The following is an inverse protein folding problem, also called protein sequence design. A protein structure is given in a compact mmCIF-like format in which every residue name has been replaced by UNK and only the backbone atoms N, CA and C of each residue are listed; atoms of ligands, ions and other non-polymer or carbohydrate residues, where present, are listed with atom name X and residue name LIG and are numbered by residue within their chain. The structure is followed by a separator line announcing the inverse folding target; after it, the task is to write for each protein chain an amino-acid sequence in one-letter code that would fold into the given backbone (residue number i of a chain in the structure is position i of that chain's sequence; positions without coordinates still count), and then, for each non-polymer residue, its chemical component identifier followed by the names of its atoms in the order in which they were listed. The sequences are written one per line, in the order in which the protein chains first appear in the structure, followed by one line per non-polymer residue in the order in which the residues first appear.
data_IF_658019199043
#
_entry.id   IF_658019199043
#
_cell.length_a   1.000
_cell.length_b   1.000
_cell.length_c   1.000
_cell.angle_alpha   90.00
_cell.angle_beta   90.00
_cell.angle_gamma   90.00
#
_symmetry.space_group_name_H-M   'P 1'
#
loop_
_entity.id
_entity.type
_entity.pdbx_description
1 polymer ?
#
# COMPACT_ATOMS: atom_id res chain seq x y z
N UNK A 1 -1.72 -5.64 23.16
CA UNK A 1 -2.63 -6.80 23.01
C UNK A 1 -3.50 -6.96 24.00
N UNK A 2 -5.06 -7.36 23.48
CA UNK A 2 -5.85 -7.49 24.39
C UNK A 2 -6.74 -8.72 24.20
N UNK A 3 -6.62 -9.84 25.20
CA UNK A 3 -7.24 -10.72 25.29
C UNK A 3 -8.37 -10.91 26.01
N UNK A 4 -9.22 -11.83 25.54
CA UNK A 4 -10.29 -12.29 26.37
C UNK A 4 -11.01 -13.58 26.67
N UNK A 5 -11.26 -13.97 27.18
CA UNK A 5 -11.56 -15.70 27.26
C UNK A 5 -13.26 -15.92 27.92
N UNK A 6 -14.10 -16.16 26.98
CA UNK A 6 -15.78 -16.41 28.06
C UNK A 6 -16.14 -17.27 27.23
N UNK A 7 -17.12 -17.68 28.23
CA UNK A 7 -18.29 -18.92 27.93
C UNK A 7 -19.50 -18.55 27.66
N UNK A 8 -19.72 -18.85 26.69
CA UNK A 8 -21.14 -18.16 26.38
C UNK A 8 -21.60 -16.87 26.43
N UNK A 9 -22.63 -16.55 27.15
CA UNK A 9 -22.92 -14.94 27.32
C UNK A 9 -22.43 -14.42 28.62
N UNK A 10 -21.70 -15.64 29.49
CA UNK A 10 -21.09 -15.20 30.69
C UNK A 10 -19.97 -14.16 30.96
N UNK A 11 -19.86 -13.29 32.17
CA UNK A 11 -18.55 -12.35 32.67
C UNK A 11 -17.56 -13.47 31.68
N UNK A 12 -16.11 -12.62 31.59
CA UNK A 12 -15.07 -13.17 30.97
C UNK A 12 -14.89 -14.08 32.70
N UNK A 13 -13.55 -14.78 31.64
CA UNK A 13 -12.85 -16.40 32.48
C UNK A 13 -11.53 -15.47 33.03
N UNK A 14 -11.30 -14.71 32.15
CA UNK A 14 -9.82 -14.06 31.65
C UNK A 14 -10.02 -13.06 29.84
N UNK A 15 -9.60 -11.61 31.08
CA UNK A 15 -9.16 -10.74 30.59
C UNK A 15 -8.07 -10.63 30.49
N UNK A 16 -7.09 -9.86 30.08
CA UNK A 16 -5.83 -9.23 30.15
C UNK A 16 -5.39 -8.65 28.59
N UNK A 17 -5.12 -7.31 28.90
CA UNK A 17 -4.11 -6.11 28.31
C UNK A 17 -3.09 -6.13 28.71
N UNK A 18 -1.95 -6.69 27.42
CA UNK A 18 -0.68 -6.96 27.65
C UNK A 18 0.45 -6.00 26.48
N UNK A 19 1.19 -5.36 27.14
CA UNK A 19 2.26 -4.38 26.45
C UNK A 19 3.37 -5.52 25.87
N UNK A 20 3.75 -6.15 26.93
CA UNK A 20 4.70 -7.63 26.98
C UNK A 20 4.93 -8.03 25.19
N UNK A 21 5.50 -7.43 24.67
CA UNK A 21 5.62 -7.79 22.86
C UNK A 21 6.95 -7.98 23.12
N UNK A 22 7.32 -8.63 22.50
CA UNK A 22 9.43 -8.91 22.22
C UNK A 22 9.34 -9.16 20.44
N UNK A 23 10.35 -8.69 19.65
CA UNK A 23 10.68 -9.25 18.83
C UNK A 23 11.58 -10.81 19.19
N UNK A 24 11.29 -11.61 17.89
CA UNK A 24 12.00 -12.75 18.28
C UNK A 24 13.55 -12.95 17.97
N UNK A 25 14.23 -13.75 18.35
CA UNK A 25 15.67 -13.71 18.30
C UNK A 25 16.26 -14.07 16.82
N UNK A 26 17.22 -13.94 16.28
CA UNK A 26 17.90 -14.06 14.85
C UNK A 26 17.91 -15.27 14.80
N UNK A 27 18.05 -16.78 15.61
CA UNK A 27 18.07 -17.71 15.94
C UNK A 27 16.17 -18.64 15.85
N UNK A 28 15.42 -17.87 16.60
CA UNK A 28 14.28 -17.72 16.05
C UNK A 28 13.40 -17.94 15.36
N UNK A 29 13.92 -16.54 14.25
CA UNK A 29 13.52 -16.64 13.18
C UNK A 29 13.56 -17.03 11.84
N UNK A 30 15.17 -17.40 12.32
CA UNK A 30 15.46 -17.98 11.19
C UNK A 30 15.12 -19.34 10.74
N UNK A 31 15.15 -19.92 12.05
CA UNK A 31 14.97 -21.57 11.63
C UNK A 31 13.74 -22.12 11.75
N UNK A 32 12.41 -20.82 12.95
CA UNK A 32 11.56 -21.80 13.78
C UNK A 32 10.36 -21.00 12.63
N UNK A 33 10.18 -19.56 12.67
CA UNK A 33 8.96 -18.70 12.49
C UNK A 33 9.29 -18.79 10.89
N UNK A 34 10.43 -18.87 10.26
CA UNK A 34 10.29 -18.09 8.56
C UNK A 34 9.89 -19.19 8.04
N UNK A 35 9.88 -20.63 8.16
CA UNK A 35 9.75 -21.59 7.98
C UNK A 35 8.03 -22.07 7.68
N UNK A 36 7.29 -21.62 9.28
CA UNK A 36 6.37 -20.99 8.93
C UNK A 36 5.52 -20.23 8.13
N UNK A 37 6.36 -19.09 7.67
CA UNK A 37 5.67 -18.07 6.82
C UNK A 37 5.78 -18.62 5.22
N UNK A 38 6.58 -19.07 5.12
CA UNK A 38 6.87 -19.86 3.55
C UNK A 38 6.31 -20.83 3.10
N UNK A 39 5.96 -21.62 4.35
CA UNK A 39 4.98 -22.52 3.70
C UNK A 39 3.12 -22.04 3.78
N UNK A 40 3.04 -20.93 4.83
CA UNK A 40 1.73 -20.70 4.80
C UNK A 40 0.73 -19.68 4.00
N UNK A 41 1.88 -19.63 2.61
CA UNK A 41 1.39 -18.89 1.39
C UNK A 41 1.19 -17.43 1.65
N UNK A 42 1.16 -16.94 3.16
CA UNK A 42 0.77 -15.77 3.94
C UNK A 42 0.66 -14.33 2.95
N UNK A 43 1.31 -14.44 1.55
CA UNK A 43 1.62 -13.41 0.86
C UNK A 43 1.99 -13.78 -0.36
N UNK A 44 1.93 -13.23 -1.36
CA UNK A 44 2.12 -13.18 -3.21
C UNK A 44 3.80 -13.50 -3.03
N UNK A 45 4.31 -13.22 -1.92
CA UNK A 45 6.11 -13.49 -2.16
C UNK A 45 6.39 -13.44 -0.36
N UNK A 46 6.38 -14.54 0.41
CA UNK A 46 6.96 -14.72 1.84
C UNK A 46 7.83 -14.07 2.18
N UNK A 47 8.78 -13.86 1.23
CA UNK A 47 10.30 -13.45 1.55
C UNK A 47 10.41 -11.76 2.00
N UNK A 48 9.43 -11.31 1.89
CA UNK A 48 8.86 -9.77 2.34
C UNK A 48 9.15 -9.59 3.64
N UNK A 49 8.74 -10.71 4.42
CA UNK A 49 8.40 -10.46 5.89
C UNK A 49 9.90 -10.51 6.65
N UNK A 50 10.69 -9.32 7.47
CA UNK A 50 11.90 -9.07 8.29
C UNK A 50 11.17 -9.54 9.74
N UNK A 51 12.22 -9.66 10.58
CA UNK A 51 12.26 -10.47 11.86
C UNK A 51 11.83 -9.21 12.23
N UNK A 52 11.90 -7.54 12.27
CA UNK A 52 11.38 -6.58 13.02
C UNK A 52 9.75 -6.55 12.56
N UNK A 53 8.52 -7.23 11.42
CA UNK A 53 7.32 -7.11 10.95
C UNK A 53 7.22 -8.34 12.12
N UNK A 54 7.88 -9.14 12.85
CA UNK A 54 7.35 -10.28 13.75
C UNK A 54 7.23 -10.27 15.06
N UNK A 55 5.84 -10.05 15.62
CA UNK A 55 5.90 -10.09 17.45
C UNK A 55 5.57 -11.28 17.95
N UNK A 56 6.47 -11.66 19.25
CA UNK A 56 6.24 -12.71 20.24
C UNK A 56 5.46 -12.02 21.07
N UNK A 57 4.11 -12.28 21.49
CA UNK A 57 3.55 -11.68 22.48
C UNK A 57 3.43 -12.69 23.73
N UNK A 58 3.65 -12.12 25.15
CA UNK A 58 3.75 -13.02 26.03
C UNK A 58 2.53 -12.20 27.00
N UNK A 59 1.60 -13.83 27.61
CA UNK A 59 0.39 -13.50 28.17
C UNK A 59 0.90 -14.42 29.28
N UNK A 60 0.58 -13.20 30.56
CA UNK A 60 0.62 -13.70 32.00
C UNK A 60 -0.29 -14.77 32.38
N UNK A 61 -0.18 -16.05 32.82
CA UNK A 61 -1.11 -17.19 32.94
C UNK A 61 -2.05 -16.58 33.77
N UNK A 62 -1.29 -15.95 35.16
CA UNK A 62 -2.20 -15.64 36.30
C UNK A 62 -2.20 -14.21 36.23
N UNK A 63 -3.39 -13.69 36.28
CA UNK A 63 -3.54 -11.90 36.31
C UNK A 63 -3.62 -11.32 37.76
N UNK A 64 -3.84 -12.14 39.01
CA UNK A 64 -4.13 -11.42 39.98
C UNK A 64 -5.89 -10.90 40.26
N UNK A 65 -6.43 -11.34 39.09
CA UNK A 65 -7.92 -10.36 38.97
C UNK A 65 -9.02 -11.27 39.20
N UNK A 66 -9.97 -10.68 40.03
CA UNK A 66 -10.72 -11.53 40.58
C UNK A 66 -12.03 -11.81 39.83
N UNK A 67 -12.32 -13.14 39.54
CA UNK A 67 -13.62 -13.37 38.72
C UNK A 67 -14.97 -13.49 39.40
N UNK A 68 -15.45 -12.05 39.35
CA UNK A 68 -17.03 -11.21 39.83
C UNK A 68 -18.22 -11.85 39.53
N UNK A 69 -18.21 -12.86 38.95
CA UNK A 69 -19.62 -13.44 38.67
C UNK A 69 -20.52 -13.30 39.45
N UNK A 70 -21.91 -13.19 39.30
CA UNK A 70 -23.00 -12.67 39.54
C UNK A 70 -23.70 -14.10 40.17
N UNK A 71 -24.06 -14.14 41.86
CA UNK A 71 -24.56 -15.29 42.28
C UNK A 71 -25.79 -15.69 41.52
N UNK A 72 -26.72 -14.99 40.99
CA UNK A 72 -27.88 -15.36 39.74
C UNK A 72 -27.23 -16.14 38.73
N UNK A 73 -25.94 -15.34 38.17
CA UNK A 73 -25.64 -16.35 36.73
C UNK A 73 -24.83 -17.66 37.13
N UNK A 74 -24.17 -17.44 37.84
CA UNK A 74 -23.21 -18.31 38.86
C UNK A 74 -24.31 -19.87 38.62
N UNK A 75 -25.24 -19.64 39.22
CA UNK A 75 -26.85 -20.63 39.63
C UNK A 75 -27.57 -21.14 38.17
N UNK A 76 -27.61 -20.18 37.15
CA UNK A 76 -28.09 -20.02 35.52
C UNK A 76 -27.08 -21.39 35.13
N UNK A 77 -25.38 -20.81 35.15
CA UNK A 77 -24.52 -21.45 34.35
C UNK A 77 -24.48 -23.25 35.01
N UNK A 78 -24.53 -22.75 36.34
CA UNK A 78 -24.91 -24.43 36.79
C UNK A 78 -25.71 -25.47 36.24
N UNK A 79 -26.97 -24.59 36.08
CA UNK A 79 -28.38 -25.39 35.48
C UNK A 79 -27.76 -25.35 33.88
N UNK A 80 -27.52 -24.33 33.35
CA UNK A 80 -27.17 -24.82 32.15
C UNK A 80 -26.16 -25.95 31.63
N UNK A 81 -24.65 -26.05 32.36
CA UNK A 81 -24.33 -27.42 32.31
C UNK A 81 -24.84 -28.39 32.50
N UNK A 82 -26.04 -28.47 33.86
CA UNK A 82 -26.74 -29.84 33.80
C UNK A 82 -27.57 -30.09 32.97
N UNK A 83 -27.85 -28.91 31.96
CA UNK A 83 -29.02 -29.65 31.01
C UNK A 83 -28.17 -29.83 29.70
N UNK A 84 -27.01 -29.47 29.88
CA UNK A 84 -26.38 -29.36 28.16
C UNK A 84 -25.55 -31.39 28.69
N UNK A 85 -25.39 -31.40 29.90
CA UNK A 85 -24.98 -33.18 30.44
C UNK A 85 -26.44 -33.77 29.96
N UNK A 86 -27.29 -33.59 30.60
CA UNK A 86 -28.70 -34.53 30.67
C UNK A 86 -29.28 -34.59 29.49
N UNK A 87 -29.51 -33.90 28.28
CA UNK A 87 -29.82 -33.70 27.38
C UNK A 87 -29.01 -33.16 25.93
N UNK A 88 -29.64 -34.44 24.97
CA UNK A 88 -28.65 -34.28 24.08
C UNK A 88 -29.06 -33.53 22.74
N UNK A 89 -30.43 -32.78 23.20
CA UNK A 89 -30.59 -31.66 22.76
C UNK A 89 -30.51 -30.28 22.80
N UNK A 90 -29.64 -30.36 23.95
CA UNK A 90 -29.27 -29.04 24.49
C UNK A 90 -28.20 -27.93 23.44
N UNK A 91 -28.76 -27.04 23.95
CA UNK A 91 -27.76 -25.62 22.90
C UNK A 91 -26.06 -26.26 23.83
N UNK A 92 -25.47 -25.99 22.70
CA UNK A 92 -23.97 -26.51 22.83
C UNK A 92 -23.17 -24.90 23.47
N UNK A 93 -22.50 -25.51 24.44
CA UNK A 93 -22.42 -24.38 24.76
C UNK A 93 -20.92 -24.42 24.36
N UNK A 94 -21.02 -23.07 23.92
CA UNK A 94 -19.18 -22.08 23.18
C UNK A 94 -18.43 -21.64 23.91
N UNK A 95 -17.25 -21.49 23.84
CA UNK A 95 -16.26 -20.82 24.72
C UNK A 95 -15.37 -20.10 23.28
N UNK A 96 -15.60 -18.57 23.68
CA UNK A 96 -14.87 -18.05 22.96
C UNK A 96 -13.45 -17.15 23.55
N UNK A 97 -12.56 -17.11 22.76
CA UNK A 97 -11.51 -16.52 22.63
C UNK A 97 -11.44 -15.13 21.73
N UNK A 98 -11.70 -14.23 22.13
CA UNK A 98 -11.61 -12.83 21.87
C UNK A 98 -10.53 -12.29 21.82
N UNK A 99 -9.51 -11.70 20.56
CA UNK A 99 -8.10 -11.29 20.80
C UNK A 99 -8.46 -9.40 19.79
N UNK A 100 -7.70 -8.95 20.27
CA UNK A 100 -7.98 -7.93 19.71
C UNK A 100 -5.92 -7.22 19.95
N UNK A 101 -5.94 -6.43 18.46
CA UNK A 101 -4.24 -5.44 18.32
C UNK A 101 -4.15 -4.22 18.32
N UNK A 102 -3.82 -3.43 18.67
CA UNK A 102 -3.71 -2.23 18.64
C UNK A 102 -2.56 -1.60 17.93
N UNK A 103 -2.23 -1.57 16.77
CA UNK A 103 -1.33 -1.05 15.88
C UNK A 103 -1.04 0.40 15.80
N UNK A 104 -0.40 0.83 16.50
CA UNK A 104 0.18 2.28 16.27
C UNK A 104 1.07 2.89 15.43
N UNK A 105 1.33 3.08 13.90
CA UNK A 105 1.91 3.78 13.20
C UNK A 105 2.49 4.87 13.73
N UNK A 106 3.51 5.31 13.93
CA UNK A 106 4.54 6.43 14.37
C UNK A 106 4.55 7.07 12.96
N UNK A 107 4.46 8.49 12.76
CA UNK A 107 4.97 9.44 12.06
C UNK A 107 6.79 9.62 12.41
N UNK A 108 7.73 9.11 10.92
CA UNK A 108 8.74 9.36 11.22
C UNK A 108 9.03 10.46 10.67
N UNK A 109 9.97 11.51 11.44
CA UNK A 109 10.61 13.11 11.27
C UNK A 109 10.94 13.06 9.46
N UNK A 110 11.57 12.09 9.26
CA UNK A 110 11.93 12.12 7.57
C UNK A 110 10.36 12.39 7.42
N UNK A 111 9.34 11.35 7.18
CA UNK A 111 8.08 11.55 6.53
C UNK A 111 7.49 12.95 6.29
N UNK A 112 7.43 12.77 5.03
CA UNK A 112 6.55 13.94 3.91
C UNK A 112 5.35 14.57 4.59
N UNK A 113 4.52 13.45 4.97
CA UNK A 113 3.63 13.61 5.35
C UNK A 113 2.97 12.91 6.36
N UNK A 114 1.68 13.34 7.86
CA UNK A 114 2.17 12.34 8.62
C UNK A 114 1.40 10.75 8.04
N UNK A 115 2.00 9.95 8.59
CA UNK A 115 1.46 8.68 7.79
C UNK A 115 0.88 8.03 9.36
N UNK A 116 0.95 8.24 10.94
CA UNK A 116 0.60 7.95 12.02
C UNK A 116 -1.00 7.17 11.88
N UNK A 117 -1.18 6.70 12.72
CA UNK A 117 -2.42 5.74 12.33
C UNK A 117 -2.52 5.13 13.56
N UNK A 118 -3.51 4.77 13.94
CA UNK A 118 -3.82 3.66 15.09
C UNK A 118 -4.69 2.96 14.57
N UNK A 119 -5.06 1.54 14.54
CA UNK A 119 -5.82 0.57 13.62
C UNK A 119 -6.22 -0.30 14.80
N UNK A 120 -7.20 -0.65 15.35
CA UNK A 120 -7.67 -2.01 15.58
C UNK A 120 -8.34 -2.55 15.58
N UNK A 121 -7.28 -3.78 15.27
CA UNK A 121 -7.73 -5.06 14.78
C UNK A 121 -8.97 -6.39 15.48
N UNK A 122 -9.51 -6.74 15.61
CA UNK A 122 -10.17 -7.50 16.53
C UNK A 122 -11.00 -8.67 15.81
N UNK A 123 -10.88 -10.10 16.70
CA UNK A 123 -11.37 -11.19 15.76
C UNK A 123 -11.90 -11.99 16.93
N UNK A 124 -13.01 -13.02 16.78
CA UNK A 124 -13.29 -13.98 18.19
C UNK A 124 -13.03 -15.46 17.23
N UNK A 125 -12.56 -16.37 18.06
CA UNK A 125 -12.51 -17.64 17.24
C UNK A 125 -13.52 -18.41 18.55
N UNK A 126 -14.09 -19.32 18.14
CA UNK A 126 -15.16 -20.20 19.17
C UNK A 126 -15.02 -21.70 19.37
N UNK A 127 -15.08 -22.32 20.21
CA UNK A 127 -14.49 -23.63 20.42
C UNK A 127 -16.01 -24.47 20.84
N UNK A 128 -16.43 -25.19 20.09
CA UNK A 128 -17.67 -26.15 21.41
C UNK A 128 -16.70 -26.67 22.59
N UNK A 129 -17.87 -26.77 23.87
CA UNK A 129 -17.37 -27.34 24.99
C UNK A 129 -17.86 -28.72 25.03
N UNK A 130 -16.72 -29.37 25.53
CA UNK A 130 -17.31 -31.17 25.03
C UNK A 130 -17.76 -31.18 26.36
N UNK A 131 -18.57 -32.64 26.71
CA UNK A 131 -19.13 -33.10 27.77
C UNK A 131 -18.35 -33.48 28.98
N UNK A 132 -17.33 -33.88 28.36
CA UNK A 132 -16.18 -33.86 29.44
C UNK A 132 -15.96 -32.96 30.32
N UNK A 133 -15.35 -32.13 28.78
CA UNK A 133 -14.91 -30.47 29.71
C UNK A 133 -16.45 -29.74 30.62
N UNK A 134 -17.21 -29.98 30.28
CA UNK A 134 -18.69 -29.53 30.96
C UNK A 134 -18.61 -30.49 32.38
N UNK A 135 -18.65 -31.32 32.25
CA UNK A 135 -18.84 -32.06 33.37
C UNK A 135 -17.80 -31.66 34.81
N UNK A 136 -16.67 -31.74 34.31
CA UNK A 136 -15.31 -30.80 35.06
C UNK A 136 -15.52 -29.75 34.95
N UNK A 137 -16.17 -28.90 34.56
CA UNK A 137 -16.54 -27.63 34.84
C UNK A 137 -17.47 -27.33 35.96
N UNK A 138 -18.53 -28.19 36.07
CA UNK A 138 -19.95 -28.08 37.26
C UNK A 138 -19.08 -28.53 37.95
N UNK A 139 -18.00 -29.70 38.16
CA UNK A 139 -17.38 -30.10 39.34
C UNK A 139 -16.65 -29.09 39.99
N UNK A 140 -15.72 -28.22 39.32
CA UNK A 140 -14.91 -27.05 39.73
C UNK A 140 -15.81 -25.96 40.10
N UNK A 141 -16.96 -25.75 39.60
CA UNK A 141 -18.05 -24.64 40.48
C UNK A 141 -18.61 -25.52 41.79
N UNK A 142 -19.08 -26.56 41.95
CA UNK A 142 -19.62 -26.77 42.85
C UNK A 142 -18.69 -27.83 44.09
N UNK A 143 -17.61 -28.19 43.70
CA UNK A 143 -16.66 -28.80 44.76
C UNK A 143 -15.74 -27.62 45.57
N UNK A 144 -16.02 -27.09 46.77
CA UNK A 144 -14.82 -26.44 47.26
C UNK A 144 -13.52 -27.10 47.56
N UNK A 145 -13.38 -28.46 47.99
CA UNK A 145 -12.52 -29.01 48.87
C UNK A 145 -11.64 -30.01 48.01
N UNK A 146 -12.26 -30.25 46.62
CA UNK A 146 -10.90 -31.26 45.92
C UNK A 146 -10.06 -30.66 45.28
N UNK A 147 -8.89 -31.32 45.23
CA UNK A 147 -7.92 -31.01 44.20
C UNK A 147 -7.65 -30.37 43.06
N UNK A 148 -7.34 -29.68 43.19
CA UNK A 148 -7.45 -28.32 41.52
C UNK A 148 -7.17 -29.55 40.50
N UNK A 149 -8.95 -29.47 40.07
CA UNK A 149 -8.80 -30.00 38.86
C UNK A 149 -8.72 -29.03 37.72
N UNK A 150 -7.76 -29.40 36.54
CA UNK A 150 -7.65 -28.92 35.17
C UNK A 150 -8.95 -28.96 34.34
N UNK A 151 -8.88 -27.71 33.65
CA UNK A 151 -9.71 -28.96 32.71
C UNK A 151 -8.96 -28.15 31.30
N UNK A 152 -8.68 -29.24 30.52
CA UNK A 152 -7.45 -28.73 29.04
C UNK A 152 -8.83 -28.33 27.70
N UNK A 153 -9.21 -27.24 27.77
CA UNK A 153 -9.98 -27.45 26.03
C UNK A 153 -8.88 -27.08 24.81
N UNK A 154 -9.36 -28.13 23.86
CA UNK A 154 -8.28 -28.41 22.99
C UNK A 154 -8.78 -27.56 21.52
N UNK A 155 -7.90 -26.92 20.95
CA UNK A 155 -8.03 -25.78 20.18
C UNK A 155 -8.19 -24.15 20.37
N UNK A 156 -8.49 -24.25 21.30
CA UNK A 156 -8.53 -22.94 21.85
C UNK A 156 -8.24 -21.70 21.35
N UNK A 157 -6.70 -21.88 21.31
CA UNK A 157 -6.01 -20.57 21.03
C UNK A 157 -5.27 -20.53 19.81
N UNK A 158 -5.55 -19.71 18.46
CA UNK A 158 -4.97 -19.08 17.86
C UNK A 158 -3.54 -18.88 18.16
N UNK A 159 -2.45 -19.76 17.84
CA UNK A 159 -0.95 -19.59 18.02
C UNK A 159 0.21 -18.59 17.25
N UNK A 160 -0.71 -18.45 16.12
CA UNK A 160 -0.28 -17.65 14.77
C UNK A 160 -1.26 -17.10 14.35
N UNK A 161 -1.21 -15.57 13.69
CA UNK A 161 -1.83 -14.66 13.61
C UNK A 161 -0.99 -14.14 12.17
N UNK A 162 -1.69 -13.67 11.30
CA UNK A 162 -1.42 -12.95 10.43
C UNK A 162 -2.41 -11.40 10.56
N UNK A 163 -1.89 -10.11 10.64
CA UNK A 163 -2.57 -9.32 11.01
C UNK A 163 -1.81 -8.40 9.22
N UNK A 164 -3.32 -7.82 8.93
CA UNK A 164 -3.15 -6.77 7.48
C UNK A 164 -3.13 -5.42 7.76
N UNK A 165 -2.84 -4.71 7.51
CA UNK A 165 -3.11 -3.47 7.98
C UNK A 165 -4.36 -2.95 8.41
N UNK A 166 -5.18 -3.30 7.90
CA UNK A 166 -6.78 -3.12 7.97
C UNK A 166 -7.43 -4.07 8.88
N UNK A 167 -7.26 -5.51 8.40
CA UNK A 167 -8.31 -6.41 8.92
C UNK A 167 -6.85 -7.39 9.67
N UNK A 168 -7.77 -8.75 10.31
CA UNK A 168 -6.52 -9.75 10.89
C UNK A 168 -6.91 -11.25 9.58
N UNK A 169 -5.94 -11.96 8.57
CA UNK A 169 -6.19 -12.55 8.43
C UNK A 169 -6.89 -14.04 8.51
N UNK A 170 -8.18 -14.14 7.92
CA UNK A 170 -8.83 -15.70 8.24
C UNK A 170 -8.39 -16.32 7.39
N UNK A 171 -7.93 -16.34 5.89
CA UNK A 171 -7.45 -17.13 5.22
C UNK A 171 -5.68 -18.11 5.48
N UNK A 172 -5.48 -17.53 6.45
CA UNK A 172 -4.13 -17.76 6.78
C UNK A 172 -4.04 -19.03 7.52
N UNK A 173 -3.21 -19.76 7.78
CA UNK A 173 -2.81 -21.34 8.09
C UNK A 173 -3.04 -21.43 9.74
N UNK A 174 -4.31 -21.90 10.03
CA UNK A 174 -4.46 -22.21 11.37
C UNK A 174 -3.86 -23.04 12.21
N UNK A 175 -3.10 -22.57 13.47
CA UNK A 175 -2.36 -23.34 14.06
C UNK A 175 -2.80 -23.37 15.82
N UNK A 176 -3.69 -24.00 15.89
CA UNK A 176 -4.60 -24.01 16.99
C UNK A 176 -4.11 -24.71 18.52
N UNK A 177 -3.71 -23.96 19.40
CA UNK A 177 -3.31 -24.55 20.88
C UNK A 177 -4.24 -24.90 21.80
N UNK A 178 -3.89 -26.14 22.54
CA UNK A 178 -4.73 -26.35 23.27
C UNK A 178 -4.56 -25.49 24.85
N UNK A 179 -5.48 -24.96 25.89
CA UNK A 179 -6.04 -24.31 26.78
C UNK A 179 -5.81 -25.29 27.98
N UNK A 180 -4.93 -24.86 29.12
CA UNK A 180 -5.55 -25.24 30.14
C UNK A 180 -6.01 -24.18 31.02
N UNK A 181 -7.38 -24.63 31.53
CA UNK A 181 -8.05 -23.51 32.79
C UNK A 181 -8.24 -24.09 34.17
N UNK A 182 -8.03 -23.25 35.04
CA UNK A 182 -7.77 -23.96 36.59
C UNK A 182 -8.76 -23.07 37.29
N UNK A 183 -9.52 -23.21 38.21
CA UNK A 183 -10.36 -22.09 39.06
C UNK A 183 -9.49 -22.15 40.45
N UNK A 184 -8.87 -21.49 40.58
CA UNK A 184 -7.88 -21.09 41.99
C UNK A 184 -9.22 -20.37 42.92
N UNK A 185 -9.34 -20.81 43.90
CA UNK A 185 -9.71 -20.32 45.24
C UNK A 185 -9.06 -19.76 46.56
N UNK A 186 -9.61 -18.75 47.22
CA UNK A 186 -8.61 -18.61 48.13
C UNK A 186 -9.48 -17.69 48.71
N UNK A 187 -9.89 -17.87 50.11
CA UNK A 187 -10.92 -17.44 51.15
C UNK A 187 -12.36 -17.15 50.29
N UNK A 188 -12.69 -16.09 49.92
CA UNK A 188 -13.76 -15.42 49.25
C UNK A 188 -13.88 -15.22 47.77
N UNK A 189 -12.25 -15.14 47.51
CA UNK A 189 -11.85 -14.70 45.79
C UNK A 189 -11.68 -16.08 45.29
N UNK A 190 -12.21 -15.51 44.16
CA UNK A 190 -12.40 -17.14 42.94
C UNK A 190 -11.20 -15.96 41.71
N UNK A 191 -10.51 -16.97 41.21
CA UNK A 191 -9.86 -16.50 39.64
C UNK A 191 -9.87 -17.61 38.71
N UNK A 192 -9.75 -17.24 37.33
CA UNK A 192 -8.77 -18.32 36.71
C UNK A 192 -7.19 -18.04 36.30
N UNK A 193 -6.48 -18.96 36.47
CA UNK A 193 -5.49 -19.11 35.68
C UNK A 193 -5.65 -19.85 34.31
N UNK A 194 -5.11 -19.07 33.27
CA UNK A 194 -4.98 -19.98 32.23
C UNK A 194 -3.46 -20.06 32.13
N UNK A 195 -2.56 -21.23 30.95
CA UNK A 195 -1.63 -22.00 30.85
C UNK A 195 -1.56 -22.48 29.43
N UNK A 196 -0.88 -22.39 28.55
CA UNK A 196 -0.62 -23.15 27.36
C UNK A 196 -0.39 -24.96 27.77
N UNK A 197 -0.92 -25.39 26.82
CA UNK A 197 -0.27 -27.26 26.63
C UNK A 197 0.90 -27.03 25.88
N UNK A 198 2.07 -26.83 25.91
CA UNK A 198 2.72 -26.76 24.77
C UNK A 198 3.41 -27.93 24.54
N UNK A 199 3.09 -28.22 22.76
CA UNK A 199 3.15 -29.09 21.94
C UNK A 199 5.03 -28.97 21.82
N UNK A 200 5.40 -30.38 21.38
CA UNK A 200 7.03 -30.25 20.78
C UNK A 200 7.23 -29.08 19.82
N UNK A 201 6.23 -29.36 19.00
CA UNK A 201 6.82 -28.17 17.74
C UNK A 201 6.62 -27.02 17.97
N UNK A 202 5.90 -26.77 19.12
CA UNK A 202 5.91 -25.13 19.99
C UNK A 202 6.85 -24.60 20.57
N UNK A 203 7.39 -25.61 21.18
CA UNK A 203 9.03 -25.22 22.72
C UNK A 203 9.63 -24.48 22.62
N UNK A 204 10.36 -24.18 21.25
CA UNK A 204 11.29 -23.15 20.64
C UNK A 204 10.96 -21.95 20.01
N UNK A 205 9.34 -21.64 19.99
CA UNK A 205 8.78 -20.96 18.97
C UNK A 205 8.56 -19.55 20.01
N UNK A 206 9.33 -18.33 19.84
CA UNK A 206 8.56 -17.40 20.88
C UNK A 206 8.82 -17.65 22.11
N UNK A 207 9.50 -18.82 22.58
CA UNK A 207 8.96 -19.10 24.40
C UNK A 207 9.97 -18.55 25.74
N UNK A 208 8.46 -18.48 26.42
CA UNK A 208 9.08 -17.80 27.49
C UNK A 208 9.07 -18.48 28.83
N UNK A 209 9.75 -18.44 29.65
CA UNK A 209 10.33 -19.30 31.15
C UNK A 209 9.21 -19.49 31.83
N UNK A 210 8.20 -19.06 31.71
CA UNK A 210 7.07 -19.08 32.21
C UNK A 210 5.60 -19.98 31.86
N UNK A 211 4.57 -20.53 32.42
CA UNK A 211 3.45 -21.19 32.21
C UNK A 211 2.60 -20.36 31.67
N UNK A 212 2.60 -19.05 30.80
CA UNK A 212 1.90 -18.39 30.22
C UNK A 212 1.39 -18.97 28.75
N UNK A 213 0.45 -17.88 28.44
CA UNK A 213 -0.42 -17.97 26.96
C UNK A 213 1.45 -16.90 26.03
N UNK A 214 1.77 -18.19 24.63
CA UNK A 214 2.65 -16.87 23.94
C UNK A 214 1.79 -16.97 22.39
N UNK A 215 2.01 -15.98 22.03
CA UNK A 215 0.99 -15.71 20.88
C UNK A 215 2.40 -15.17 19.54
N UNK A 216 2.49 -15.51 18.63
CA UNK A 216 3.01 -15.03 17.35
C UNK A 216 2.05 -14.44 16.44
N UNK A 217 2.58 -12.87 16.68
CA UNK A 217 1.86 -12.20 15.30
C UNK A 217 2.84 -11.95 14.22
N UNK A 218 2.61 -12.01 12.95
CA UNK A 218 3.13 -11.16 11.69
C UNK A 218 2.27 -10.55 11.35
N UNK A 219 2.99 -9.05 11.24
CA UNK A 219 2.52 -8.06 10.36
C UNK A 219 3.09 -7.19 9.09
N UNK A 220 1.83 -7.53 8.60
CA UNK A 220 1.90 -6.63 7.20
C UNK A 220 2.26 -5.50 7.09
N UNK A 221 3.29 -5.37 6.76
CA UNK A 221 3.49 -3.09 6.63
C UNK A 221 2.64 -2.63 6.13
N UNK A 222 2.30 -1.88 6.93
CA UNK A 222 1.02 -0.65 6.49
C UNK A 222 1.93 0.47 5.22
N UNK A 223 2.01 0.23 4.33
CA UNK A 223 2.56 1.20 3.51
C UNK A 223 2.01 2.56 4.42
N UNK A 224 2.65 3.91 3.85
CA UNK A 224 1.89 4.86 3.06
C UNK A 224 0.33 5.33 2.77
N UNK A 225 -0.22 4.11 2.33
CA UNK A 225 -1.83 4.12 2.29
C UNK A 225 -2.28 4.75 3.90
N UNK A 226 -2.07 6.06 3.93
CA UNK A 226 -3.04 6.54 5.46
C UNK A 226 -4.23 6.91 4.51
N UNK A 227 -5.71 6.62 5.02
CA UNK A 227 -6.98 6.39 4.47
C UNK A 227 -6.73 7.65 3.76
N UNK A 228 -6.32 9.08 4.25
CA UNK A 228 -6.21 9.79 3.31
C UNK A 228 -5.35 10.20 2.01
N UNK A 229 -4.10 9.03 2.10
CA UNK A 229 -3.64 8.99 0.83
C UNK A 229 -4.76 8.39 -0.49
N UNK A 230 -4.94 6.96 0.48
CA UNK A 230 -5.91 6.32 -0.54
C UNK A 230 -7.28 7.15 -0.84
N UNK A 231 -7.84 7.96 0.14
CA UNK A 231 -8.93 9.00 -0.29
C UNK A 231 -8.72 10.14 -1.69
N UNK A 232 -7.75 10.15 -1.63
CA UNK A 232 -6.96 11.62 -2.56
C UNK A 232 -6.82 11.06 -3.80
N UNK A 233 -6.40 9.57 -3.62
CA UNK A 233 -5.76 9.00 -4.48
C UNK A 233 -7.16 8.28 -5.56
N UNK A 234 -8.17 7.61 -4.88
CA UNK A 234 -9.41 7.42 -5.44
C UNK A 234 -10.31 8.35 -5.46
N UNK A 235 -10.18 9.46 -5.09
CA UNK A 235 -10.72 10.56 -5.38
C UNK A 235 -10.54 11.95 -6.81
N UNK A 236 -9.00 11.38 -6.74
CA UNK A 236 -8.52 12.31 -8.20
C UNK A 236 -8.03 11.61 -9.27
N UNK A 237 -7.95 9.96 -8.81
CA UNK A 237 -7.04 9.11 -9.57
C UNK A 237 -8.22 7.83 -9.72
N UNK A 238 -8.92 7.39 -9.46
CA UNK A 238 -10.07 6.78 -9.36
C UNK A 238 -9.48 5.25 -8.81
N UNK A 239 -10.06 3.94 -8.95
CA UNK A 239 -9.53 2.70 -8.62
C UNK A 239 -8.37 2.21 -9.25
N UNK A 240 -7.99 2.89 -10.56
CA UNK A 240 -6.93 2.59 -10.98
C UNK A 240 -5.51 3.34 -10.80
N UNK A 241 -5.08 3.73 -9.90
CA UNK A 241 -4.39 4.57 -9.50
C UNK A 241 -3.04 4.51 -10.75
N UNK A 242 -2.55 3.34 -10.76
CA UNK A 242 -1.31 2.97 -11.65
C UNK A 242 -1.66 3.56 -13.45
N UNK A 243 -2.94 3.59 -14.00
CA UNK A 243 -2.58 3.92 -15.21
C UNK A 243 -2.86 5.33 -15.28
N UNK A 244 -3.62 6.18 -14.14
CA UNK A 244 -3.95 7.41 -14.25
C UNK A 244 -2.31 8.55 -14.44
N UNK A 245 -1.39 7.61 -13.44
CA UNK A 245 -0.31 8.17 -13.18
C UNK A 245 0.83 8.09 -14.28
N UNK A 246 0.33 6.81 -14.91
CA UNK A 246 0.80 6.34 -16.75
C UNK A 246 0.75 7.62 -17.66
N UNK A 247 -0.98 7.93 -17.46
CA UNK A 247 -1.48 8.99 -18.44
C UNK A 247 -1.01 10.69 -18.34
N UNK A 248 -0.72 10.62 -16.96
CA UNK A 248 -0.47 12.25 -16.65
C UNK A 248 1.23 12.13 -17.06
N UNK A 249 1.57 11.15 -16.83
CA UNK A 249 3.23 11.03 -17.58
C UNK A 249 3.49 11.37 -18.94
N UNK A 250 2.29 10.09 -19.76
CA UNK A 250 2.17 10.40 -21.12
C UNK A 250 1.61 11.61 -22.09
N UNK A 251 0.62 11.92 -20.83
CA UNK A 251 -0.02 13.72 -21.24
C UNK A 251 1.39 14.82 -21.19
N UNK A 252 2.55 14.81 -20.04
CA UNK A 252 3.10 16.16 -19.94
C UNK A 252 4.01 15.43 -21.24
N UNK A 253 4.74 14.33 -21.22
CA UNK A 253 5.95 14.01 -22.26
C UNK A 253 5.17 14.17 -23.65
N UNK A 254 3.79 14.29 -23.97
CA UNK A 254 2.84 14.19 -25.24
C UNK A 254 2.89 15.80 -25.35
N UNK A 255 2.43 16.53 -24.48
CA UNK A 255 2.61 17.98 -24.52
C UNK A 255 4.02 18.45 -24.97
N UNK A 256 5.07 18.32 -23.87
CA UNK A 256 6.49 18.65 -24.08
C UNK A 256 7.14 18.48 -25.88
N UNK A 257 6.58 16.95 -26.20
CA UNK A 257 6.86 16.77 -27.67
C UNK A 257 6.01 17.51 -28.59
N UNK A 258 4.77 17.95 -28.16
CA UNK A 258 4.14 18.34 -29.46
C UNK A 258 4.39 20.06 -29.60
N UNK A 259 4.55 20.15 -28.31
CA UNK A 259 4.93 21.78 -28.61
C UNK A 259 6.93 22.70 -28.61
N UNK A 260 7.45 21.47 -28.53
CA UNK A 260 8.63 21.32 -29.57
C UNK A 260 9.19 21.02 -30.32
N UNK A 261 8.81 19.49 -30.59
CA UNK A 261 8.43 18.89 -32.11
C UNK A 261 7.86 19.88 -32.85
N UNK A 262 6.41 20.30 -32.67
CA UNK A 262 5.56 21.52 -34.41
C UNK A 262 6.77 22.28 -34.08
N UNK A 263 7.41 23.28 -33.29
CA UNK A 263 7.60 24.66 -33.37
C UNK A 263 9.10 24.56 -33.92
N UNK A 264 9.85 23.07 -33.75
CA UNK A 264 11.38 23.08 -34.32
C UNK A 264 11.42 22.76 -36.06
N UNK A 265 10.30 22.23 -36.28
CA UNK A 265 10.55 21.52 -37.58
C UNK A 265 9.50 22.42 -38.86
N UNK A 266 8.70 23.19 -37.86
CA UNK A 266 7.51 23.96 -39.35
C UNK A 266 8.22 25.39 -39.02
N UNK A 267 9.48 26.30 -37.94
CA UNK A 267 9.82 26.80 -38.55
C UNK A 267 10.71 27.29 -39.75
N UNK A 268 11.33 26.28 -39.71
CA UNK A 268 12.33 26.63 -41.23
C UNK A 268 11.99 26.56 -42.72
N UNK A 269 9.91 26.27 -42.47
CA UNK A 269 9.46 25.78 -43.77
C UNK A 269 8.94 27.45 -44.16
N UNK A 270 8.88 28.15 -43.02
CA UNK A 270 8.19 29.29 -43.60
C UNK A 270 9.56 30.05 -44.13
N UNK A 271 11.14 29.89 -44.02
CA UNK A 271 11.79 30.94 -44.44
C UNK A 271 12.75 30.58 -45.83
N UNK A 272 11.80 29.29 -46.45
CA UNK A 272 12.13 28.51 -47.67
C UNK A 272 12.35 30.08 -48.69
N UNK A 273 11.38 30.83 -48.90
CA UNK A 273 11.61 31.85 -49.62
C UNK A 273 13.21 33.01 -49.54
N UNK A 274 13.53 32.58 -48.51
CA UNK A 274 14.38 33.33 -48.11
C UNK A 274 16.02 32.48 -48.12
N UNK A 275 16.01 31.02 -48.16
CA UNK A 275 17.13 30.33 -48.19
C UNK A 275 17.58 29.66 -49.68
N UNK A 276 16.15 29.79 -51.01
CA UNK A 276 16.93 29.02 -52.16
C UNK A 276 15.86 29.94 -52.99
N UNK A 277 17.31 30.74 -53.34
CA UNK A 277 17.50 31.54 -54.71
C UNK A 277 18.24 30.50 -55.41
N UNK A 278 17.99 30.61 -56.93
CA UNK A 278 18.76 30.14 -57.90
C UNK A 278 20.22 30.97 -58.10
N UNK A 279 20.47 31.93 -58.08
CA UNK A 279 21.33 33.11 -58.48
C UNK A 279 21.26 34.01 -57.31
N UNK A 280 21.99 34.02 -56.60
CA UNK A 280 22.08 35.33 -54.98
C UNK A 280 22.95 36.33 -56.06
N UNK A 281 23.99 35.75 -56.64
CA UNK A 281 24.80 37.17 -56.94
C UNK A 281 24.54 38.25 -57.07
N UNK A 282 23.49 38.63 -57.91
CA UNK A 282 22.70 39.75 -58.68
C UNK A 282 21.85 40.67 -57.29
N UNK A 283 21.84 40.13 -56.32
CA UNK A 283 21.47 40.96 -54.99
C UNK A 283 22.77 40.99 -54.12
N UNK A 284 23.57 40.38 -54.21
CA UNK A 284 25.06 40.22 -53.55
C UNK A 284 25.41 41.97 -54.32
N UNK A 285 25.67 41.63 -55.59
CA UNK A 285 26.48 42.87 -56.25
C UNK A 285 25.81 44.46 -56.01
N UNK A 286 24.00 44.22 -55.31
CA UNK A 286 23.49 45.78 -55.48
C UNK A 286 23.67 45.63 -54.36
N UNK A 287 23.81 45.02 -53.27
CA UNK A 287 24.56 45.15 -51.94
C UNK A 287 26.06 45.46 -52.27
N UNK A 288 26.57 45.26 -52.70
CA UNK A 288 28.06 45.67 -53.19
C UNK A 288 28.34 47.18 -53.79
N UNK A 289 27.32 46.84 -54.46
CA UNK A 289 27.10 48.78 -55.21
C UNK A 289 26.37 49.78 -53.59
N UNK A 290 25.66 49.41 -53.24
CA UNK A 290 25.36 50.43 -52.03
C UNK A 290 26.32 50.22 -51.11
N UNK A 291 27.26 49.28 -50.78
CA UNK A 291 28.70 49.76 -50.05
C UNK A 291 29.66 50.74 -50.50
N UNK A 292 29.50 50.07 -51.90
CA UNK A 292 30.66 51.02 -52.70
C UNK A 292 30.31 52.87 -52.42
N UNK A 293 28.77 53.00 -52.78
CA UNK A 293 28.29 54.50 -53.29
C UNK A 293 28.33 55.11 -51.51
N UNK A 294 28.40 54.54 -50.71
CA UNK A 294 28.81 54.89 -49.21
C UNK A 294 29.60 55.07 -49.08
N UNK A 295 31.00 54.30 -48.99
CA UNK A 295 32.42 55.03 -49.63
C UNK A 295 32.71 55.99 -49.96
N UNK A 296 31.55 56.22 -51.10
CA UNK A 296 31.81 57.61 -51.92
C UNK A 296 31.28 58.98 -51.30
N UNK A 297 30.51 58.65 -50.89
CA UNK A 297 29.94 59.80 -49.88
C UNK A 297 28.54 60.27 -50.89
N UNK A 298 27.56 59.38 -51.82
CA UNK A 298 26.84 59.98 -52.70
C UNK A 298 25.61 59.61 -51.97
N UNK A 299 25.04 59.98 -51.18
CA UNK A 299 23.71 59.83 -49.94
C UNK A 299 22.30 59.63 -51.46
N UNK A 300 22.36 60.44 -51.86
CA UNK A 300 21.32 60.14 -52.74
C UNK A 300 20.96 58.86 -53.73
N UNK A 301 21.98 58.63 -54.28
CA UNK A 301 22.41 57.50 -54.86
C UNK A 301 22.23 56.65 -53.88
N UNK A 302 23.01 56.21 -52.45
CA UNK A 302 22.69 55.18 -51.61
C UNK A 302 21.44 55.27 -51.17
N UNK A 303 20.45 56.44 -51.11
CA UNK A 303 18.84 56.30 -51.17
C UNK A 303 18.05 55.60 -51.82
N UNK A 304 18.31 55.93 -53.05
CA UNK A 304 17.75 55.18 -54.26
C UNK A 304 18.06 53.51 -54.83
N UNK A 305 19.21 53.20 -54.35
CA UNK A 305 19.77 52.09 -54.61
C UNK A 305 19.24 51.08 -53.07
N UNK A 306 18.90 51.61 -51.83
CA UNK A 306 18.35 50.98 -50.35
C UNK A 306 17.27 50.69 -50.96
N UNK A 307 16.37 51.81 -51.78
CA UNK A 307 15.19 51.61 -51.58
C UNK A 307 14.59 50.24 -52.71
N UNK A 308 15.29 50.30 -53.74
CA UNK A 308 15.53 49.70 -54.18
C UNK A 308 15.80 47.53 -53.75
N UNK A 309 16.61 47.59 -52.95
CA UNK A 309 16.95 46.81 -52.26
C UNK A 309 15.63 46.11 -51.30
N UNK A 310 14.97 47.34 -50.61
CA UNK A 310 14.04 47.11 -50.02
C UNK A 310 12.90 46.67 -50.24
N UNK A 311 12.16 47.21 -51.64
CA UNK A 311 10.95 46.88 -52.59
C UNK A 311 11.49 45.58 -52.85
N UNK A 312 12.83 44.94 -53.30
CA UNK A 312 12.92 43.96 -53.73
C UNK A 312 12.83 42.32 -52.80
N UNK A 313 12.96 42.78 -51.26
CA UNK A 313 12.76 41.78 -50.68
C UNK A 313 11.39 41.84 -50.03
N UNK A 314 10.80 43.23 -49.90
CA UNK A 314 9.29 42.98 -49.56
C UNK A 314 7.86 42.41 -50.64
N UNK A 315 8.70 42.09 -51.68
CA UNK A 315 7.89 41.35 -52.77
C UNK A 315 8.65 40.21 -53.39
N UNK A 316 7.73 39.02 -52.97
CA UNK A 316 8.89 37.62 -53.19
C UNK A 316 8.74 37.73 -54.67
N UNK A 317 8.05 37.96 -55.48
CA UNK A 317 7.44 37.80 -56.71
C UNK A 317 8.50 38.34 -57.80
N UNK A 318 8.65 39.95 -56.65
CA UNK A 318 10.10 40.89 -57.92
C UNK A 318 11.09 40.05 -57.12
N UNK A 319 11.65 39.20 -56.51
CA UNK A 319 12.90 38.74 -55.92
C UNK A 319 13.02 37.53 -56.61
N UNK A 320 12.02 36.61 -56.99
CA UNK A 320 12.04 36.01 -57.78
C UNK A 320 12.30 35.50 -59.36
N UNK A 321 11.55 36.95 -59.84
CA UNK A 321 11.90 37.50 -61.36
C UNK A 321 13.71 37.77 -61.27
N UNK A 322 13.88 38.98 -60.06
CA UNK A 322 14.93 39.12 -60.09
C UNK A 322 16.39 38.35 -60.30
N UNK A 323 15.94 37.09 -59.46
CA UNK A 323 17.16 36.15 -59.56
C UNK A 323 16.65 34.80 -60.27
N UNK A 324 15.97 34.98 -61.31
CA UNK A 324 15.85 33.94 -62.41
C UNK A 324 17.02 33.97 -63.22
N UNK A 325 17.62 32.85 -63.67
CA UNK A 325 18.85 32.52 -64.55
C UNK A 325 18.12 33.39 -65.75
N UNK A 326 19.37 34.03 -66.73
CA UNK A 326 19.04 34.47 -68.11
C UNK A 326 19.19 33.92 -69.39
N UNK A 327 19.03 32.46 -69.17
CA UNK A 327 18.86 31.67 -70.06
C UNK A 327 17.32 31.04 -70.35
N UNK A 328 16.54 31.51 -69.30
CA UNK A 328 15.49 30.99 -69.34
C UNK A 328 14.13 32.21 -69.59
N UNK A 329 14.54 33.19 -69.54
CA UNK A 329 13.92 34.39 -69.95
C UNK A 329 14.09 34.59 -71.63
N UNK A 330 15.01 34.61 -71.89
CA UNK A 330 14.89 34.14 -73.66
C UNK A 330 14.75 33.35 -74.15
N UNK A 331 14.10 32.10 -73.86
CA UNK A 331 13.17 30.86 -74.14
C UNK A 331 11.68 31.61 -74.24
N UNK A 332 11.03 32.34 -73.07
CA UNK A 332 9.94 32.74 -72.73
C UNK A 332 9.74 33.81 -73.70
N UNK A 333 10.63 34.88 -73.88
CA UNK A 333 10.44 35.89 -75.02
C UNK A 333 10.63 34.71 -76.51
N UNK A 334 11.27 34.29 -76.69
CA UNK A 334 11.05 33.58 -77.92
C UNK A 334 9.94 32.77 -77.84
N UNK A 335 9.17 32.24 -77.18
CA UNK A 335 7.73 31.35 -76.71
C UNK A 335 6.39 32.62 -77.24
N UNK A 336 6.94 33.13 -76.27
CA UNK A 336 5.86 34.36 -76.60
C UNK A 336 5.77 35.41 -78.11
N UNK A 337 7.20 35.37 -78.84
CA UNK A 337 7.10 36.09 -79.98
C UNK A 337 6.68 34.83 -80.99
N UNK A 338 6.77 33.63 -80.82
CA UNK A 338 6.71 32.84 -82.04
C UNK A 338 4.49 32.52 -81.80
N UNK A 339 4.09 32.95 -80.53
CA UNK A 339 2.77 33.28 -80.61
C UNK A 339 2.01 34.54 -81.34
N UNK A 340 2.41 35.73 -81.40
CA UNK A 340 2.54 36.72 -82.03
C UNK A 340 2.38 36.76 -83.55
N UNK A 341 2.69 35.69 -84.37
CA UNK A 341 3.41 35.41 -85.77
C UNK A 341 2.15 34.22 -85.78
N UNK A 342 1.23 33.66 -84.98
CA UNK A 342 0.46 33.38 -86.10
C UNK A 342 -0.89 33.49 -85.38
N UNK A 343 -1.32 34.21 -85.23
CA UNK A 343 -2.68 35.07 -85.22
C UNK A 343 -3.37 35.90 -86.22
#
# INVERSE_FOLDING_TARGET
CEIKVRLSNYKELYQLMTNNVREPTTDEFSTDIRPLITNASFASNPREFEQADIACIHLLGHIGRQWTISFSALHQLKEELKNYMNNSRSTILQIYFDYSFIRNGQTSEQDILPTGYISTLSETHQVPLTKENAMLLLRMLTSENQKQTTIIISKLMPKFIHLLPDMIDKNSPFYPQDVRLILRREKQLLWWDISEVVTNDWKNKCSFDSQALNLITVSERAGAQSKSFNLISKLLIGNNAKLTLIGVYAGLVYVLWLTCFRKTLFSDIQLIMYHEWPFADRVEKLCEEVYLVRELGELQLEEELFAQLIFLHRSPETLIRFTRPKSISKKQEQCQNQHLHQN
#
